data_IF_844650261297
#
_entry.id   IF_844650261297
#
_cell.length_a   1.000
_cell.length_b   1.000
_cell.length_c   1.000
_cell.angle_alpha   90.00
_cell.angle_beta   90.00
_cell.angle_gamma   90.00
#
_symmetry.space_group_name_H-M   'P 1'
#
loop_
_entity.id
_entity.type
_entity.pdbx_description
1 polymer ?
#
# COMPACT_ATOMS: atom_id res chain seq x y z
N UNK A 1 18.03 3.18 -20.75
CA UNK A 1 17.89 3.47 -19.10
C UNK A 1 16.11 3.78 -19.46
N UNK A 2 15.26 4.40 -20.16
CA UNK A 2 13.99 4.59 -20.11
C UNK A 2 13.18 2.84 -20.02
N UNK A 3 13.44 1.87 -20.61
CA UNK A 3 13.13 0.67 -19.99
C UNK A 3 12.81 0.11 -18.76
N UNK A 4 14.19 0.18 -18.28
CA UNK A 4 14.52 -0.20 -17.00
C UNK A 4 13.55 0.26 -15.97
N UNK A 5 13.40 1.60 -15.95
CA UNK A 5 12.79 2.05 -15.13
C UNK A 5 11.45 2.35 -15.37
N UNK A 6 10.82 1.85 -16.25
CA UNK A 6 8.87 1.60 -17.13
C UNK A 6 9.17 0.06 -16.34
N UNK A 7 9.74 -0.97 -16.59
CA UNK A 7 9.75 -1.70 -15.87
C UNK A 7 9.58 -2.39 -14.48
N UNK A 8 10.77 -1.59 -13.87
CA UNK A 8 10.39 -1.60 -12.14
C UNK A 8 9.27 -1.16 -11.70
N UNK A 9 8.80 0.16 -12.27
CA UNK A 9 7.91 0.54 -12.10
C UNK A 9 6.46 -0.25 -12.19
N UNK A 10 5.97 -1.00 -13.30
CA UNK A 10 5.10 -1.73 -13.69
C UNK A 10 5.22 -3.35 -11.91
N UNK A 11 6.48 -3.84 -12.16
CA UNK A 11 6.64 -4.41 -11.49
C UNK A 11 6.24 -4.08 -9.91
N UNK A 12 6.70 -3.08 -9.70
CA UNK A 12 6.24 -2.22 -8.24
C UNK A 12 4.71 -2.38 -8.13
N UNK A 13 4.12 -2.18 -8.82
CA UNK A 13 2.79 -1.51 -9.48
C UNK A 13 1.84 -2.92 -9.03
N UNK A 14 2.28 -3.84 -9.88
CA UNK A 14 1.69 -5.11 -9.56
C UNK A 14 2.00 -6.12 -8.41
N UNK A 15 3.24 -5.65 -7.26
CA UNK A 15 3.21 -5.74 -6.29
C UNK A 15 2.24 -5.47 -5.34
N UNK A 16 1.96 -3.90 -5.51
CA UNK A 16 1.06 -3.36 -4.34
C UNK A 16 -0.18 -4.26 -4.93
N UNK A 17 -0.88 -4.36 -6.19
CA UNK A 17 -2.34 -4.75 -6.56
C UNK A 17 -2.56 -6.19 -5.98
N UNK A 18 -1.40 -6.87 -6.08
CA UNK A 18 -0.82 -8.67 -5.49
C UNK A 18 -1.02 -8.34 -3.65
N UNK A 19 -0.83 -7.47 -3.30
CA UNK A 19 -0.64 -7.01 -1.60
C UNK A 19 -2.46 -6.63 -1.57
N UNK A 20 -2.91 -5.97 -2.09
CA UNK A 20 -4.84 -5.37 -2.32
C UNK A 20 -5.27 -6.58 -2.10
N UNK A 21 -5.51 -7.34 -3.38
CA UNK A 21 -6.07 -8.67 -3.74
C UNK A 21 -5.07 -9.90 -2.60
N UNK A 22 -4.27 -9.88 -2.95
CA UNK A 22 -3.93 -11.01 -2.02
C UNK A 22 -4.15 -11.32 -0.24
N UNK A 23 -4.05 -9.97 0.13
CA UNK A 23 -4.01 -10.30 2.11
C UNK A 23 -5.70 -10.34 2.18
N UNK A 24 -6.41 -11.27 2.67
CA UNK A 24 -7.36 -11.33 3.48
C UNK A 24 -7.99 -11.69 4.60
N UNK A 25 -9.29 -12.74 5.25
CA UNK A 25 -9.12 -12.92 6.70
C UNK A 25 -8.47 -14.50 6.61
N UNK A 26 -8.99 -15.01 5.58
CA UNK A 26 -8.14 -16.81 5.65
C UNK A 26 -6.10 -16.50 5.72
N UNK A 27 -5.85 -15.85 5.27
CA UNK A 27 -4.28 -15.58 5.25
C UNK A 27 -3.58 -14.55 6.02
N UNK A 28 -4.55 -13.58 6.67
CA UNK A 28 -3.66 -12.69 7.81
C UNK A 28 -3.34 -12.59 8.78
N UNK A 29 -3.32 -13.75 9.36
CA UNK A 29 -2.51 -14.16 10.22
C UNK A 29 -1.24 -14.97 10.14
N UNK A 30 -0.98 -14.79 8.85
CA UNK A 30 0.19 -14.93 8.44
C UNK A 30 1.03 -13.67 8.10
N UNK A 31 -0.11 -13.50 6.68
CA UNK A 31 0.85 -12.38 6.01
C UNK A 31 1.04 -10.85 6.40
N UNK A 32 0.09 -10.52 7.57
CA UNK A 32 -0.08 -9.15 8.01
C UNK A 32 0.58 -8.97 9.16
N UNK A 33 1.73 -8.61 9.34
CA UNK A 33 2.48 -8.73 10.17
C UNK A 33 2.47 -8.45 11.47
N UNK A 34 1.79 -7.08 11.60
CA UNK A 34 1.11 -6.47 12.55
C UNK A 34 -0.29 -7.18 12.95
N UNK A 35 -1.28 -8.15 12.48
CA UNK A 35 -1.72 -8.56 13.03
C UNK A 35 -1.15 -10.22 13.42
N UNK A 36 -0.55 -10.53 12.73
CA UNK A 36 0.25 -12.27 12.92
C UNK A 36 0.73 -12.06 14.28
N UNK A 37 1.70 -11.27 14.53
CA UNK A 37 2.49 -10.91 15.88
C UNK A 37 1.50 -10.34 17.21
N UNK A 38 0.41 -10.10 17.34
CA UNK A 38 -0.79 -9.97 18.24
C UNK A 38 -1.08 -11.16 19.09
N UNK A 39 -1.12 -11.16 19.93
CA UNK A 39 -1.88 -12.26 21.33
C UNK A 39 -3.47 -12.60 20.72
N UNK A 40 -3.31 -13.69 21.52
CA UNK A 40 -4.98 -14.22 20.96
C UNK A 40 -6.09 -12.98 20.98
N UNK A 41 -5.87 -12.37 22.79
CA UNK A 41 -6.60 -11.28 22.85
C UNK A 41 -6.94 -10.22 22.33
N UNK A 42 -5.83 -9.59 21.94
CA UNK A 42 -5.39 -8.83 20.67
C UNK A 42 -6.01 -8.71 19.49
N UNK A 43 -5.72 -10.33 18.77
CA UNK A 43 -6.63 -10.78 17.56
C UNK A 43 -7.98 -10.42 17.55
N UNK A 44 -8.87 -10.89 18.32
CA UNK A 44 -10.18 -10.92 18.93
C UNK A 44 -10.86 -9.76 19.01
N UNK A 45 -10.00 -8.80 19.62
CA UNK A 45 -10.59 -7.16 19.23
C UNK A 45 -10.66 -6.55 18.18
N UNK A 46 -9.44 -6.80 17.44
CA UNK A 46 -8.92 -6.57 16.31
C UNK A 46 -10.32 -6.26 15.21
N UNK A 47 -10.73 -5.22 14.84
CA UNK A 47 -11.37 -5.01 13.88
C UNK A 47 -10.57 -5.79 12.11
N UNK A 48 -10.59 -6.57 11.88
CA UNK A 48 -9.96 -6.85 10.56
C UNK A 48 -11.07 -7.02 9.15
N UNK A 49 -11.91 -7.46 9.48
CA UNK A 49 -12.61 -7.26 8.08
C UNK A 49 -12.72 -5.63 7.52
N UNK A 50 -12.80 -4.57 8.84
CA UNK A 50 -12.87 -3.10 8.41
C UNK A 50 -11.66 -2.80 7.76
N UNK A 51 -10.08 -2.89 8.84
CA UNK A 51 -9.36 -3.10 8.05
C UNK A 51 -9.06 -3.57 7.07
N UNK A 52 -8.84 -4.85 6.57
CA UNK A 52 -8.43 -5.55 4.98
C UNK A 52 -9.79 -4.96 4.26
N UNK A 53 -10.61 -3.78 4.06
CA UNK A 53 -11.29 -3.21 3.54
C UNK A 53 -10.35 -1.71 3.23
N UNK A 54 -10.26 -0.81 4.63
CA UNK A 54 -9.13 -0.05 4.38
C UNK A 54 -7.99 -0.22 3.93
N UNK A 55 -7.57 -1.46 4.05
CA UNK A 55 -5.80 -2.07 3.50
C UNK A 55 -5.93 -2.22 2.02
N UNK A 56 -6.89 -2.64 1.24
CA UNK A 56 -7.09 -2.98 0.08
C UNK A 56 -7.45 -1.49 -0.19
N UNK A 57 -8.41 -0.74 0.02
CA UNK A 57 -8.30 0.21 -0.63
C UNK A 57 -7.14 1.40 -0.92
N UNK A 58 -6.22 1.11 0.49
CA UNK A 58 -5.27 1.95 0.28
C UNK A 58 -4.30 1.75 -0.23
N UNK A 59 -4.04 0.49 -1.01
CA UNK A 59 -2.98 -0.53 -1.73
C UNK A 59 -3.20 0.32 -3.18
N UNK A 60 -5.03 0.16 -3.51
CA UNK A 60 -5.24 0.23 -4.86
C UNK A 60 -4.83 2.21 -4.97
N UNK A 61 -5.15 2.70 -3.80
CA UNK A 61 -4.90 4.23 -3.96
C UNK A 61 -3.37 4.48 -4.23
N UNK A 62 -2.72 3.89 -3.52
CA UNK A 62 -1.35 3.90 -3.80
C UNK A 62 -0.70 4.04 -5.02
N UNK A 63 -0.94 2.82 -5.38
CA UNK A 63 -0.92 1.97 -7.37
C UNK A 63 -1.22 3.80 -7.99
N UNK A 64 -2.42 4.02 -7.99
CA UNK A 64 -3.05 4.82 -8.97
C UNK A 64 -2.24 6.60 -8.65
N UNK A 65 -2.30 6.98 -7.44
CA UNK A 65 -1.32 7.80 -7.33
C UNK A 65 -0.13 8.00 -7.59
N UNK A 66 0.42 7.08 -7.22
CA UNK A 66 2.09 6.35 -7.57
C UNK A 66 2.04 6.73 -9.34
N UNK A 67 1.57 6.01 -10.02
CA UNK A 67 1.17 6.06 -11.55
C UNK A 67 1.15 7.40 -11.84
N UNK A 68 0.27 8.39 -11.53
CA UNK A 68 -0.26 9.53 -12.49
C UNK A 68 0.86 10.35 -11.67
N UNK A 69 1.04 10.49 -10.91
CA UNK A 69 2.70 11.38 -10.12
C UNK A 69 3.41 11.09 -11.33
N UNK A 70 4.07 9.67 -11.77
CA UNK A 70 4.99 10.08 -12.47
C UNK A 70 4.63 9.89 -13.84
N UNK A 71 3.61 10.27 -14.50
CA UNK A 71 3.01 9.99 -15.93
C UNK A 71 2.76 11.59 -16.03
N UNK A 72 2.58 12.62 -14.93
CA UNK A 72 1.81 13.98 -14.90
C UNK A 72 3.95 14.44 -15.07
N UNK A 73 4.48 13.95 -13.84
CA UNK A 73 6.17 14.69 -13.83
C UNK A 73 6.63 14.11 -15.38
N UNK A 74 6.40 13.39 -15.72
CA UNK A 74 6.99 12.39 -17.21
C UNK A 74 7.17 13.41 -18.12
N UNK A 75 5.58 13.96 -17.86
CA UNK A 75 5.67 14.55 -19.31
C UNK A 75 5.71 15.87 -19.40
N UNK A 76 6.09 16.93 -18.09
CA UNK A 76 6.15 17.69 -17.56
C UNK A 76 7.38 18.20 -17.60
N UNK A 77 8.58 17.24 -17.14
CA UNK A 77 9.67 17.20 -16.99
C UNK A 77 11.17 15.94 -17.37
N UNK A 78 11.38 15.52 -16.99
CA UNK A 78 12.68 13.93 -17.53
C UNK A 78 12.21 12.94 -16.51
N UNK A 79 12.91 12.05 -17.09
CA UNK A 79 12.37 10.54 -16.12
C UNK A 79 12.97 10.45 -14.96
N UNK A 80 14.08 11.11 -14.31
CA UNK A 80 14.68 11.01 -12.95
C UNK A 80 13.54 12.15 -11.97
N UNK A 81 13.37 12.77 -12.45
CA UNK A 81 12.33 14.27 -11.72
C UNK A 81 10.63 13.08 -11.48
N UNK A 82 10.43 12.72 -12.72
CA UNK A 82 8.80 11.67 -12.89
C UNK A 82 9.25 10.43 -11.84
N UNK A 83 10.61 9.19 -11.55
CA UNK A 83 10.73 8.45 -10.76
C UNK A 83 10.58 9.40 -9.26
N UNK A 84 11.48 10.30 -9.01
CA UNK A 84 11.20 11.00 -7.77
C UNK A 84 9.73 11.52 -7.48
N UNK A 85 8.67 11.72 -8.29
CA UNK A 85 7.38 12.43 -7.65
C UNK A 85 6.65 11.17 -7.98
N UNK A 86 7.54 9.76 -8.40
CA UNK A 86 6.54 8.43 -8.24
C UNK A 86 7.06 8.12 -6.70
N UNK A 87 7.77 7.95 -6.20
CA UNK A 87 7.91 7.99 -4.97
C UNK A 87 7.32 8.51 -3.71
N UNK A 88 6.89 9.91 -4.22
CA UNK A 88 6.54 10.67 -3.14
C UNK A 88 5.31 10.42 -2.21
N UNK A 89 4.03 10.05 -3.17
CA UNK A 89 2.75 9.24 -2.36
C UNK A 89 3.10 7.65 -1.51
N UNK A 90 4.63 6.99 -2.03
CA UNK A 90 4.99 5.68 -1.35
C UNK A 90 5.25 6.36 0.02
N UNK A 91 5.82 7.26 0.03
CA UNK A 91 6.46 8.01 1.53
C UNK A 91 5.77 8.87 2.17
N UNK A 92 4.76 9.43 1.88
CA UNK A 92 4.19 10.67 2.26
C UNK A 92 2.27 9.54 2.77
N UNK A 93 2.35 8.46 1.90
CA UNK A 93 0.97 7.62 2.16
C UNK A 93 1.08 6.44 3.31
N UNK A 94 2.58 5.80 3.47
CA UNK A 94 2.80 4.80 4.21
C UNK A 94 2.73 5.49 5.57
N UNK A 95 3.28 6.38 6.12
CA UNK A 95 2.80 7.18 7.93
C UNK A 95 1.23 7.41 8.13
N UNK A 96 0.86 7.58 7.09
CA UNK A 96 -0.84 7.35 7.27
C UNK A 96 -1.40 6.17 7.43
N UNK A 97 -1.14 5.06 6.42
CA UNK A 97 -1.76 3.93 6.55
C UNK A 97 -1.49 3.04 8.06
N UNK A 98 0.00 3.56 8.59
CA UNK A 98 0.02 3.39 10.01
C UNK A 98 -1.42 3.82 10.83
N UNK A 99 -0.92 5.16 10.72
CA UNK A 99 -1.74 6.20 11.49
C UNK A 99 -3.33 5.67 11.51
N UNK A 100 -3.99 5.63 10.51
CA UNK A 100 -5.41 4.95 10.62
C UNK A 100 -5.42 3.76 10.72
N UNK A 101 -4.57 2.51 10.34
CA UNK A 101 -4.34 1.12 10.89
C UNK A 101 -4.48 1.16 11.91
N UNK A 102 -4.08 2.43 13.09
CA UNK A 102 -4.04 1.41 14.44
C UNK A 102 -5.23 1.72 14.82
N UNK A 103 -6.05 2.71 14.47
CA UNK A 103 -7.90 3.06 14.74
C UNK A 103 -8.90 1.83 15.04
N UNK A 104 -8.01 0.39 13.68
CA UNK A 104 -8.63 -0.82 14.31
C UNK A 104 -8.34 -1.67 15.04
N UNK A 105 -7.53 -1.57 16.22
CA UNK A 105 -7.80 -2.39 17.12
C UNK A 105 -7.76 -2.32 18.73
N UNK A 106 -8.74 -1.70 18.28
CA UNK A 106 -9.98 -1.62 19.15
C UNK A 106 -11.35 -1.75 18.45
N UNK A 107 -12.16 -2.60 18.12
CA UNK A 107 -13.04 -2.58 17.64
C UNK A 107 -14.30 -1.51 18.67
N UNK A 108 -14.91 -0.57 17.44
CA UNK A 108 -16.10 0.08 18.42
C UNK A 108 -17.52 -0.89 18.68
#
# INVERSE_FOLDING_TARGET
MESGIVISLIITDLCFIFIAFGINENNAKYLLAGYNTMSKEKKEAFDLINYLKFFKKFFISLTIYSTLFFAIFYIAFDEIIALIAYCVPIVVATPYMIYKGNKFKIKK
#
